data_IF_275920070819
#
_entry.id   IF_275920070819
#
_cell.length_a   1.000
_cell.length_b   1.000
_cell.length_c   1.000
_cell.angle_alpha   90.00
_cell.angle_beta   90.00
_cell.angle_gamma   90.00
#
_symmetry.space_group_name_H-M   'P 1'
#
loop_
_entity.id
_entity.type
_entity.pdbx_description
1 polymer ?
#
# COMPACT_ATOMS: atom_id res chain seq x y z
N UNK A 1 -43.97 -16.85 -11.96
CA UNK A 1 -43.12 -16.89 -10.87
C UNK A 1 -41.96 -17.32 -10.70
N UNK A 2 -41.18 -16.00 -10.30
CA UNK A 2 -39.88 -16.00 -9.98
C UNK A 2 -39.47 -16.93 -9.00
N UNK A 3 -38.28 -17.45 -9.89
CA UNK A 3 -37.37 -18.87 -8.79
C UNK A 3 -36.46 -17.08 -8.20
N UNK A 4 -36.65 -17.81 -7.03
CA UNK A 4 -35.73 -17.39 -5.74
C UNK A 4 -34.33 -17.55 -5.93
N UNK A 5 -33.44 -16.65 -6.28
CA UNK A 5 -32.06 -16.55 -6.14
C UNK A 5 -31.51 -16.40 -5.21
N UNK A 6 -31.09 -17.64 -4.48
CA UNK A 6 -30.44 -17.88 -3.07
C UNK A 6 -29.36 -17.02 -3.44
N UNK A 7 -29.22 -15.99 -2.01
CA UNK A 7 -27.97 -15.51 -2.20
C UNK A 7 -27.30 -16.53 -0.94
N UNK A 8 -26.05 -16.93 -1.10
CA UNK A 8 -25.30 -17.31 -0.13
C UNK A 8 -24.02 -18.05 -0.66
N UNK A 9 -22.90 -16.87 -0.66
CA UNK A 9 -21.32 -16.73 -1.16
C UNK A 9 -20.52 -15.94 -0.32
N UNK A 10 -20.30 -16.45 0.71
CA UNK A 10 -18.58 -15.62 0.98
C UNK A 10 -18.71 -14.30 1.58
N UNK A 11 -19.39 -14.56 3.03
CA UNK A 11 -19.01 -13.87 4.16
C UNK A 11 -17.70 -14.91 4.68
N UNK A 12 -16.62 -14.72 4.18
CA UNK A 12 -15.06 -14.87 4.48
C UNK A 12 -14.47 -13.40 4.54
N UNK A 13 -14.86 -12.53 5.44
CA UNK A 13 -14.23 -11.20 5.57
C UNK A 13 -13.07 -11.52 6.82
N UNK A 14 -11.66 -11.14 5.82
CA UNK A 14 -10.99 -10.07 6.47
C UNK A 14 -10.63 -10.26 8.19
N UNK A 15 -10.65 -11.70 8.61
CA UNK A 15 -10.08 -12.01 9.98
C UNK A 15 -8.89 -12.49 9.61
N UNK A 16 -7.60 -12.36 10.28
CA UNK A 16 -6.13 -12.89 10.46
C UNK A 16 -6.55 -14.25 10.50
N UNK A 17 -6.32 -15.33 9.40
CA UNK A 17 -6.41 -16.02 8.88
C UNK A 17 -5.73 -17.19 10.77
N UNK A 18 -6.97 -18.69 11.38
CA UNK A 18 -6.49 -18.54 12.73
C UNK A 18 -5.32 -18.84 13.00
N UNK A 19 -4.08 -18.25 13.75
CA UNK A 19 -2.78 -17.92 13.56
C UNK A 19 -1.91 -17.73 13.24
N UNK A 20 -2.11 -16.78 12.27
CA UNK A 20 -1.03 -15.82 11.52
C UNK A 20 -1.18 -14.41 12.45
N UNK A 21 0.58 -13.79 12.60
CA UNK A 21 0.40 -13.02 13.55
C UNK A 21 0.08 -11.69 12.64
N UNK A 22 0.04 -11.82 11.06
CA UNK A 22 -0.40 -10.82 10.37
C UNK A 22 -0.81 -11.25 8.61
N UNK A 23 -1.31 -10.58 7.45
CA UNK A 23 -0.68 -10.64 6.19
C UNK A 23 0.19 -10.23 5.64
N UNK A 24 1.32 -11.15 4.72
CA UNK A 24 2.21 -10.53 3.88
C UNK A 24 1.47 -10.08 2.56
N UNK A 25 2.35 -8.80 2.84
CA UNK A 25 1.90 -8.03 1.25
C UNK A 25 3.42 -7.43 0.76
N UNK A 26 3.82 -6.84 -0.21
CA UNK A 26 4.49 -6.28 -0.79
C UNK A 26 4.21 -5.06 -1.61
N UNK A 27 4.89 -4.11 -1.46
CA UNK A 27 4.65 -2.59 -2.40
C UNK A 27 5.58 -2.52 -3.37
N UNK A 28 4.85 -2.72 -4.52
CA UNK A 28 5.58 -2.36 -5.92
C UNK A 28 5.80 -0.83 -5.99
N UNK A 29 6.99 -0.52 -6.00
CA UNK A 29 7.69 0.38 -6.84
C UNK A 29 8.04 0.26 -8.04
N UNK A 30 7.78 0.17 -8.70
CA UNK A 30 7.56 0.56 -10.80
C UNK A 30 8.85 1.83 -11.05
N UNK A 31 9.95 1.63 -10.43
CA UNK A 31 11.07 2.76 -11.09
C UNK A 31 12.09 1.66 -11.42
N UNK A 32 12.15 2.32 -12.83
CA UNK A 32 12.49 1.15 -13.80
C UNK A 32 12.70 2.00 -14.64
N UNK A 33 14.11 1.48 -15.50
CA UNK A 33 14.86 2.33 -17.07
C UNK A 33 14.56 1.62 -18.17
N UNK A 34 13.49 0.49 -18.09
CA UNK A 34 12.85 0.01 -18.75
C UNK A 34 11.62 0.43 -19.52
N UNK A 35 11.10 0.55 -21.22
CA UNK A 35 9.95 0.93 -21.59
C UNK A 35 8.84 1.07 -20.53
N UNK A 36 7.74 1.85 -20.38
CA UNK A 36 6.17 1.73 -20.07
C UNK A 36 6.23 -0.01 -20.10
N UNK A 37 5.74 -0.29 -21.45
CA UNK A 37 5.50 -1.67 -21.91
C UNK A 37 6.17 -3.00 -20.87
N UNK A 38 7.32 -2.49 -21.04
CA UNK A 38 7.93 -3.62 -20.52
C UNK A 38 8.15 -3.86 -18.88
N UNK A 39 7.98 -2.34 -18.15
CA UNK A 39 7.71 -2.58 -17.11
C UNK A 39 6.40 -3.01 -16.62
N UNK A 40 5.24 -2.41 -17.03
CA UNK A 40 4.08 -2.89 -17.16
C UNK A 40 3.98 -4.45 -17.05
N UNK A 41 4.85 -4.71 -17.85
CA UNK A 41 4.61 -6.67 -18.17
C UNK A 41 5.42 -7.23 -17.02
N UNK A 42 6.49 -6.47 -16.53
CA UNK A 42 7.28 -7.13 -15.58
C UNK A 42 6.36 -7.00 -14.39
N UNK A 43 5.91 -6.00 -14.33
CA UNK A 43 4.93 -6.03 -13.19
C UNK A 43 3.40 -7.12 -12.65
N UNK A 44 3.12 -7.86 -13.92
CA UNK A 44 2.26 -8.63 -14.35
C UNK A 44 2.91 -9.71 -13.52
N UNK A 45 3.93 -10.17 -14.21
CA UNK A 45 4.59 -11.26 -13.62
C UNK A 45 5.27 -10.92 -12.17
N UNK A 46 5.89 -10.02 -11.55
CA UNK A 46 5.87 -9.85 -10.19
C UNK A 46 4.83 -10.16 -9.31
N UNK A 47 3.70 -9.99 -9.65
CA UNK A 47 2.58 -10.76 -9.19
C UNK A 47 2.22 -11.61 -9.14
N UNK A 48 2.27 -12.29 -10.15
CA UNK A 48 2.36 -14.01 -10.67
C UNK A 48 2.65 -14.44 -9.43
N UNK A 49 4.09 -14.19 -9.42
CA UNK A 49 5.42 -15.04 -8.65
C UNK A 49 5.39 -14.76 -7.37
N UNK A 50 4.41 -13.82 -6.48
CA UNK A 50 4.26 -13.11 -5.37
C UNK A 50 3.24 -14.12 -5.25
N UNK A 51 2.40 -14.50 -5.86
CA UNK A 51 1.21 -15.15 -5.80
C UNK A 51 1.47 -16.83 -5.66
N UNK A 52 2.45 -17.48 -6.35
CA UNK A 52 3.14 -18.52 -6.37
C UNK A 52 3.89 -18.62 -5.17
N UNK A 53 5.07 -18.07 -4.51
CA UNK A 53 5.33 -17.75 -3.27
C UNK A 53 4.56 -17.60 -1.95
N UNK A 54 3.27 -17.10 -2.25
CA UNK A 54 2.24 -17.58 -1.57
C UNK A 54 1.81 -16.32 -0.26
N UNK A 55 2.21 -15.04 -1.06
CA UNK A 55 2.47 -13.73 -0.61
C UNK A 55 0.38 -13.47 -0.43
N UNK A 56 -0.13 -12.53 0.11
CA UNK A 56 -1.44 -12.74 0.52
C UNK A 56 -1.77 -11.21 -0.07
N UNK A 57 -0.98 -10.30 -0.44
CA UNK A 57 -1.43 -9.27 -1.35
C UNK A 57 -0.22 -8.46 -2.29
N UNK A 58 -0.44 -8.05 -3.10
CA UNK A 58 0.34 -7.19 -3.36
C UNK A 58 -0.43 -5.53 -3.95
N UNK A 59 0.65 -4.86 -3.79
CA UNK A 59 0.21 -3.43 -4.01
C UNK A 59 1.19 -2.35 -4.79
N UNK A 60 0.72 -1.52 -5.40
CA UNK A 60 1.01 -0.70 -6.25
C UNK A 60 0.52 0.67 -5.96
N UNK A 61 2.29 1.57 -6.32
CA UNK A 61 1.99 3.02 -5.86
C UNK A 61 1.09 3.72 -7.18
N UNK A 62 1.16 5.08 -6.95
CA UNK A 62 0.87 6.43 -7.65
C UNK A 62 1.52 7.06 -7.87
N UNK A 63 2.09 7.29 -9.52
CA UNK A 63 2.86 8.77 -9.09
C UNK A 63 2.30 9.17 -10.79
N UNK A 64 2.08 10.06 -10.82
CA UNK A 64 1.96 10.97 -12.19
C UNK A 64 3.25 11.68 -12.48
N UNK A 65 3.11 11.36 -13.84
CA UNK A 65 4.41 12.18 -14.96
C UNK A 65 5.52 11.42 -14.96
N UNK A 66 5.81 10.47 -14.39
CA UNK A 66 7.47 9.54 -13.92
C UNK A 66 7.69 10.12 -13.05
N UNK A 67 7.31 10.92 -12.25
CA UNK A 67 7.71 11.32 -10.67
C UNK A 67 8.78 10.04 -10.24
N UNK A 68 9.55 10.46 -9.66
CA UNK A 68 10.62 9.75 -9.03
C UNK A 68 11.17 8.32 -10.39
N UNK A 69 11.06 8.24 -11.02
CA UNK A 69 11.38 7.47 -12.36
C UNK A 69 10.45 6.34 -12.06
N UNK A 70 9.15 6.33 -11.64
CA UNK A 70 8.01 5.48 -11.60
C UNK A 70 6.62 5.36 -12.90
N UNK A 71 6.80 4.36 -12.99
CA UNK A 71 5.36 4.33 -14.32
C UNK A 71 4.36 4.05 -14.27
N UNK A 72 3.69 3.79 -12.50
CA UNK A 72 2.60 3.55 -12.58
C UNK A 72 1.48 5.18 -12.39
N UNK A 73 1.44 5.79 -13.30
CA UNK A 73 -0.15 7.09 -13.82
C UNK A 73 -1.12 6.24 -13.55
N UNK A 74 -1.76 5.29 -13.72
CA UNK A 74 -3.18 4.85 -13.79
C UNK A 74 -2.61 3.25 -12.68
N UNK A 75 -3.28 3.36 -11.46
CA UNK A 75 -3.08 2.24 -10.85
C UNK A 75 -4.26 0.74 -10.73
N UNK A 76 -5.29 1.65 -10.83
CA UNK A 76 -6.24 0.84 -11.14
C UNK A 76 -6.32 0.46 -12.67
N UNK A 77 -5.86 0.75 -13.74
CA UNK A 77 -5.95 -0.03 -15.04
C UNK A 77 -5.05 -1.28 -14.71
N UNK A 78 -3.76 -0.98 -13.99
CA UNK A 78 -2.88 -2.20 -14.18
C UNK A 78 -3.13 -3.06 -13.33
N UNK A 79 -4.03 -2.71 -12.17
CA UNK A 79 -4.40 -3.56 -11.45
C UNK A 79 -5.41 -4.66 -12.19
N UNK A 80 -6.56 -4.17 -13.18
CA UNK A 80 -7.07 -4.67 -13.37
C UNK A 80 -6.34 -5.81 -14.49
N UNK A 81 -5.33 -5.23 -15.38
CA UNK A 81 -4.40 -6.41 -15.71
C UNK A 81 -4.05 -7.56 -15.16
N UNK A 82 -3.70 -7.35 -13.88
CA UNK A 82 -3.53 -8.12 -13.10
C UNK A 82 -3.95 -8.94 -12.61
N UNK A 83 -5.38 -8.64 -12.36
CA UNK A 83 -6.52 -9.48 -11.89
C UNK A 83 -6.57 -10.61 -13.11
N UNK A 84 -6.70 -10.65 -14.29
CA UNK A 84 -6.64 -11.38 -15.26
C UNK A 84 -5.81 -12.60 -15.56
N UNK A 85 -4.73 -12.28 -14.37
CA UNK A 85 -3.42 -12.97 -14.71
C UNK A 85 -3.19 -14.00 -13.06
N UNK A 86 -3.96 -13.27 -12.17
CA UNK A 86 -3.77 -13.96 -10.75
C UNK A 86 -5.29 -14.33 -10.18
N UNK A 87 -5.42 -15.06 -9.08
CA UNK A 87 -6.58 -15.81 -9.08
C UNK A 87 -6.49 -15.42 -7.14
N UNK A 88 -5.98 -15.25 -6.44
CA UNK A 88 -5.90 -15.25 -5.01
C UNK A 88 -5.08 -14.30 -4.26
N UNK A 89 -3.95 -13.44 -4.54
CA UNK A 89 -3.79 -12.57 -4.59
C UNK A 89 -4.42 -11.24 -4.39
N UNK A 90 -4.58 -10.61 -2.99
CA UNK A 90 -4.98 -9.37 -3.14
C UNK A 90 -4.41 -8.28 -3.80
N UNK A 91 -5.49 -7.03 -4.83
CA UNK A 91 -4.70 -6.58 -5.50
C UNK A 91 -5.21 -4.80 -4.99
N UNK A 92 -3.76 -4.50 -4.25
CA UNK A 92 -4.20 -2.53 -3.55
C UNK A 92 -3.56 -2.18 -4.09
N UNK A 93 -4.00 -0.45 -4.18
CA UNK A 93 -3.63 0.79 -4.25
C UNK A 93 -2.70 1.44 -3.13
N UNK A 94 -1.47 1.30 -3.09
CA UNK A 94 -0.53 1.90 -1.97
C UNK A 94 -0.24 3.73 -2.00
N UNK A 95 -0.59 4.59 -2.81
CA UNK A 95 -2.19 4.83 -2.20
C UNK A 95 -2.70 5.41 -3.85
N UNK A 96 -3.75 5.53 -3.70
CA UNK A 96 -4.61 6.39 -4.84
C UNK A 96 -4.48 7.50 -4.55
N UNK A 97 -4.41 8.44 -5.41
CA UNK A 97 -4.14 10.15 -4.63
C UNK A 97 -5.79 10.65 -5.45
N UNK A 98 -6.41 10.20 -4.14
CA UNK A 98 -8.00 10.58 -5.07
C UNK A 98 -8.23 12.30 -4.96
N UNK A 99 -7.61 12.91 -4.12
CA UNK A 99 -7.81 14.67 -4.83
C UNK A 99 -7.33 14.68 -6.34
N UNK A 100 -6.87 13.77 -6.81
CA UNK A 100 -6.56 14.67 -7.96
C UNK A 100 -7.61 13.99 -8.88
N UNK A 101 -8.16 13.03 -8.61
CA UNK A 101 -9.55 12.44 -9.44
C UNK A 101 -11.32 12.49 -9.02
N UNK A 102 -11.56 12.58 -9.92
CA UNK A 102 -12.70 12.48 -9.67
C UNK A 102 -13.65 11.05 -8.68
N UNK A 103 -14.07 11.07 -7.53
CA UNK A 103 -14.24 10.37 -6.98
C UNK A 103 -15.68 9.45 -7.62
N UNK A 104 -16.49 9.66 -8.13
CA UNK A 104 -17.36 8.78 -9.02
C UNK A 104 -16.45 8.14 -10.34
N UNK A 105 -15.62 8.57 -10.82
CA UNK A 105 -14.79 7.86 -11.79
C UNK A 105 -13.78 7.02 -10.98
N UNK A 106 -13.66 7.27 -9.49
CA UNK A 106 -12.31 5.68 -9.07
C UNK A 106 -13.58 5.10 -8.63
N UNK A 107 -14.92 5.09 -8.01
CA UNK A 107 -15.59 4.37 -7.63
C UNK A 107 -16.33 3.17 -8.84
N UNK A 108 -16.58 3.71 -9.62
CA UNK A 108 -16.52 3.31 -11.13
C UNK A 108 -15.73 2.14 -11.73
N UNK A 109 -14.60 2.70 -11.47
CA UNK A 109 -13.30 2.25 -12.10
C UNK A 109 -12.81 0.90 -10.85
N UNK A 110 -12.63 1.06 -9.76
CA UNK A 110 -12.60 0.42 -8.55
C UNK A 110 -13.83 -1.03 -8.40
N UNK A 111 -15.00 -0.71 -9.25
CA UNK A 111 -16.07 -1.70 -8.65
C UNK A 111 -15.93 -2.66 -10.14
N UNK A 112 -15.32 -2.31 -11.08
CA UNK A 112 -15.23 -2.81 -12.33
C UNK A 112 -14.00 -3.74 -11.97
N UNK A 113 -12.80 -3.32 -11.45
CA UNK A 113 -11.48 -4.02 -10.81
C UNK A 113 -12.17 -5.21 -9.65
N UNK A 114 -13.13 -4.62 -8.89
CA UNK A 114 -13.03 -5.80 -8.03
C UNK A 114 -14.09 -6.93 -8.82
N UNK A 115 -15.05 -6.85 -9.46
CA UNK A 115 -15.76 -7.53 -10.43
C UNK A 115 -14.26 -8.38 -11.01
N UNK A 116 -13.60 -7.67 -12.33
CA UNK A 116 -12.84 -8.73 -12.56
C UNK A 116 -12.00 -9.93 -12.10
N UNK A 117 -11.67 -9.27 -10.68
CA UNK A 117 -10.44 -9.43 -9.94
C UNK A 117 -11.67 -11.28 -8.20
N UNK A 118 -12.71 -11.13 -8.73
CA UNK A 118 -13.50 -12.04 -8.39
C UNK A 118 -13.42 -11.05 -6.53
N UNK A 119 -13.46 -9.79 -6.03
CA UNK A 119 -13.57 -9.12 -5.02
C UNK A 119 -12.66 -9.64 -4.37
N UNK A 120 -10.97 -8.87 -4.75
CA UNK A 120 -9.82 -9.16 -4.73
C UNK A 120 -9.26 -7.55 -4.43
N UNK A 121 -9.71 -6.61 -4.77
CA UNK A 121 -9.37 -5.34 -4.74
C UNK A 121 -9.58 -4.79 -3.25
N UNK A 122 -8.22 -4.16 -2.96
CA UNK A 122 -8.00 -3.51 -1.78
C UNK A 122 -7.52 -1.78 -1.86
N UNK A 123 -8.44 -1.35 -2.03
CA UNK A 123 -8.70 0.08 -2.56
C UNK A 123 -8.02 1.33 -1.14
N UNK A 124 -6.66 1.17 -1.49
CA UNK A 124 -5.79 2.45 -0.25
C UNK A 124 -6.09 4.20 -1.30
N UNK A 125 -6.46 4.82 -0.59
CA UNK A 125 -6.25 6.38 -0.97
C UNK A 125 -5.84 7.11 0.10
N UNK A 126 -4.81 8.14 -0.44
CA UNK A 126 -3.79 9.56 0.29
C UNK A 126 -4.18 10.60 -0.07
N UNK A 127 -4.13 11.51 0.19
CA UNK A 127 -3.48 12.58 -0.07
C UNK A 127 -2.96 13.31 -1.55
N UNK A 128 -1.42 12.39 -1.46
CA UNK A 128 -0.36 12.81 -2.27
C UNK A 128 0.14 14.24 -2.09
N UNK A 129 1.57 14.02 -1.64
CA UNK A 129 2.46 14.91 -1.37
C UNK A 129 3.45 15.89 -2.74
N UNK A 130 2.98 15.49 -3.46
CA UNK A 130 3.77 16.17 -5.11
C UNK A 130 3.22 17.39 -5.61
N UNK A 131 4.03 18.63 -5.72
CA UNK A 131 3.34 20.04 -5.80
C UNK A 131 3.06 20.26 -7.73
N UNK A 132 4.34 19.26 -8.27
CA UNK A 132 4.08 19.15 -9.68
C UNK A 132 2.47 18.42 -10.38
N UNK A 133 2.41 17.64 -9.26
CA UNK A 133 0.84 17.06 -9.97
C UNK A 133 -0.12 17.87 -9.89
N UNK A 134 -0.24 18.34 -8.26
CA UNK A 134 -1.28 19.37 -8.07
C UNK A 134 -1.49 20.18 -9.09
N UNK A 135 -0.40 21.30 -9.74
CA UNK A 135 -0.48 22.49 -10.61
C UNK A 135 -1.31 21.70 -11.68
N UNK A 136 -0.63 20.16 -11.87
CA UNK A 136 -0.88 19.97 -13.80
C UNK A 136 -2.05 19.57 -13.37
N UNK A 137 -2.86 19.14 -12.55
CA UNK A 137 -4.33 19.28 -12.68
C UNK A 137 -5.31 20.14 -11.94
N UNK A 138 -4.34 21.40 -11.89
CA UNK A 138 -4.95 22.95 -11.65
C UNK A 138 -5.92 22.70 -10.25
N UNK A 139 -5.00 22.49 -9.19
CA UNK A 139 -5.22 22.43 -7.72
C UNK A 139 -4.12 22.68 -7.02
N UNK A 140 -4.41 23.14 -6.03
CA UNK A 140 -3.51 23.95 -4.76
C UNK A 140 -3.37 22.90 -3.64
N UNK A 141 -1.59 22.36 -3.75
CA UNK A 141 -1.27 21.55 -2.66
C UNK A 141 -1.88 21.87 -1.09
N UNK A 142 -2.19 23.49 -1.14
CA UNK A 142 -2.49 23.84 0.27
C UNK A 142 -3.86 23.14 0.62
N UNK A 143 -5.16 22.88 -0.53
CA UNK A 143 -6.08 22.23 -0.20
C UNK A 143 -6.15 20.95 -0.29
N UNK A 144 -5.22 20.12 -0.18
CA UNK A 144 -5.30 18.93 -0.15
C UNK A 144 -5.53 17.92 0.75
N UNK A 145 -5.23 18.36 1.80
CA UNK A 145 -6.61 17.84 3.16
C UNK A 145 -7.90 18.01 3.04
N UNK A 146 -8.36 19.14 2.63
CA UNK A 146 -9.84 19.71 2.86
C UNK A 146 -10.31 18.84 2.06
N UNK A 147 -9.52 18.97 0.43
CA UNK A 147 -9.99 17.71 -0.73
C UNK A 147 -9.84 16.45 -0.69
N UNK A 148 -9.27 15.98 -0.09
CA UNK A 148 -9.19 14.49 0.45
C UNK A 148 -10.14 13.98 1.52
N UNK A 149 -10.77 14.57 2.39
CA UNK A 149 -11.89 14.52 3.51
C UNK A 149 -12.98 14.48 2.74
N UNK A 150 -13.27 15.87 1.66
CA UNK A 150 -14.47 15.92 0.21
C UNK A 150 -14.75 14.53 -0.22
N UNK A 151 -13.33 14.35 -0.83
CA UNK A 151 -13.31 13.36 -1.86
C UNK A 151 -13.67 11.97 -0.69
N UNK A 152 -13.19 11.74 -0.37
CA UNK A 152 -13.11 10.04 0.78
C UNK A 152 -15.20 10.20 1.38
N UNK A 153 -15.11 11.12 1.93
CA UNK A 153 -16.81 11.33 2.01
C UNK A 153 -17.90 11.16 1.02
N UNK A 154 -17.57 11.62 -0.26
CA UNK A 154 -18.07 11.26 -1.81
C UNK A 154 -17.98 9.87 -1.75
N UNK A 155 -16.21 9.48 -1.97
CA UNK A 155 -16.35 7.99 -2.76
C UNK A 155 -17.58 7.49 -1.44
N UNK A 156 -17.19 6.87 -0.19
CA UNK A 156 -18.13 6.43 0.68
C UNK A 156 -19.14 6.52 0.36
N UNK A 157 -20.14 7.76 0.22
CA UNK A 157 -21.19 8.01 -0.16
C UNK A 157 -21.98 7.05 -1.65
N UNK A 158 -21.00 6.85 -2.41
CA UNK A 158 -20.74 6.60 -3.69
C UNK A 158 -21.18 5.04 -3.80
N UNK A 159 -19.89 4.39 -2.79
CA UNK A 159 -19.87 3.19 -2.48
C UNK A 159 -21.42 2.64 -1.90
N UNK A 160 -21.48 2.82 -0.91
CA UNK A 160 -22.74 2.63 -0.25
C UNK A 160 -24.08 2.74 -1.18
N UNK A 161 -24.05 3.34 -2.25
CA UNK A 161 -25.13 3.24 -2.98
C UNK A 161 -25.75 3.99 -2.76
N UNK A 162 -25.96 5.03 -2.49
CA UNK A 162 -26.30 6.53 -2.49
C UNK A 162 -26.67 6.91 -3.55
N UNK A 163 -27.38 7.61 -3.97
CA UNK A 163 -27.93 8.51 -5.20
C UNK A 163 -26.43 9.23 -5.78
N UNK A 164 -26.49 9.26 -7.03
CA UNK A 164 -25.40 9.63 -7.51
C UNK A 164 -25.31 11.34 -8.42
N UNK A 165 -27.04 11.36 -8.76
CA UNK A 165 -27.82 12.50 -9.35
C UNK A 165 -29.28 12.45 -8.92
N UNK A 166 -29.64 13.46 -9.54
CA UNK A 166 -31.14 14.17 -9.32
C UNK A 166 -32.06 13.00 -9.80
N UNK A 167 -31.57 12.09 -10.82
CA UNK A 167 -32.41 11.05 -11.61
C UNK A 167 -32.55 9.88 -10.20
N UNK A 168 -31.33 10.07 -9.25
CA UNK A 168 -31.95 8.56 -8.44
C UNK A 168 -30.60 7.42 -9.17
N UNK A 169 -30.16 7.69 -10.15
CA UNK A 169 -29.06 6.37 -10.13
C UNK A 169 -28.16 6.21 -9.17
N UNK A 170 -28.04 4.92 -9.09
CA UNK A 170 -26.38 4.55 -8.22
C UNK A 170 -25.45 4.08 -8.36
N UNK A 171 -24.09 3.85 -8.08
CA UNK A 171 -23.00 3.06 -8.90
C UNK A 171 -23.15 1.68 -9.63
N UNK A 172 -22.88 1.47 -10.71
CA UNK A 172 -22.74 -0.05 -11.20
C UNK A 172 -21.53 -0.33 -11.89
N UNK A 173 -20.92 -1.28 -11.40
CA UNK A 173 -21.31 -2.42 -10.72
C UNK A 173 -21.21 -1.96 -9.01
N UNK A 174 -22.42 -2.73 -8.30
CA UNK A 174 -22.26 -2.80 -7.03
C UNK A 174 -21.29 -2.01 -6.16
N UNK A 175 -21.25 -0.84 -5.67
CA UNK A 175 -19.72 -0.59 -4.90
C UNK A 175 -19.28 -1.21 -3.24
N UNK A 176 -20.31 -1.85 -2.62
CA UNK A 176 -20.22 -2.49 -1.42
C UNK A 176 -18.84 -3.60 -1.06
N UNK A 177 -18.65 -3.92 -2.13
CA UNK A 177 -17.39 -4.96 -1.75
C UNK A 177 -16.11 -4.07 -1.30
N UNK A 178 -15.99 -2.74 -1.82
CA UNK A 178 -14.68 -1.95 -2.37
C UNK A 178 -14.77 -1.12 -1.12
N UNK A 179 -16.18 -0.96 -0.54
CA UNK A 179 -16.44 -0.18 0.32
C UNK A 179 -16.02 -0.49 1.87
N UNK A 180 -16.23 -2.37 1.97
CA UNK A 180 -15.27 -2.74 3.25
C UNK A 180 -13.70 -2.83 3.28
N UNK A 181 -13.31 -2.98 1.48
CA UNK A 181 -11.79 -2.67 1.47
C UNK A 181 -11.30 -1.66 1.43
N UNK A 182 -11.98 -0.85 2.23
CA UNK A 182 -11.40 0.96 1.82
C UNK A 182 -9.60 0.79 2.61
N UNK A 183 -8.64 1.72 2.46
CA UNK A 183 -8.08 2.02 3.28
C UNK A 183 -7.50 3.89 3.28
N UNK A 184 -7.31 4.53 4.53
CA UNK A 184 -6.59 5.50 4.35
C UNK A 184 -5.40 5.57 4.72
N UNK A 185 -4.59 5.93 3.80
CA UNK A 185 -3.19 6.57 4.14
C UNK A 185 -3.46 7.85 5.22
N UNK A 186 -2.37 7.51 6.47
CA UNK A 186 -2.14 8.83 7.01
C UNK A 186 -1.24 9.91 6.30
N UNK A 187 -1.27 11.17 6.93
CA UNK A 187 -0.23 12.44 6.77
C UNK A 187 0.91 11.54 6.94
N UNK A 188 1.75 12.38 7.10
CA UNK A 188 3.72 12.46 7.40
C UNK A 188 3.75 13.81 8.59
N UNK A 189 2.41 14.49 8.69
CA UNK A 189 1.97 15.51 9.89
C UNK A 189 1.63 14.96 10.92
N UNK A 190 2.39 14.60 12.18
CA UNK A 190 2.28 14.01 13.42
C UNK A 190 0.70 14.18 14.05
N UNK A 191 0.64 15.80 14.19
CA UNK A 191 -0.86 16.53 15.07
C UNK A 191 -1.62 15.88 14.12
N UNK A 192 -1.49 16.19 12.91
CA UNK A 192 -2.82 15.70 12.10
C UNK A 192 -3.16 13.82 11.92
N UNK A 193 -1.98 13.27 11.44
CA UNK A 193 -2.16 12.16 11.70
C UNK A 193 -3.06 11.13 12.48
N UNK A 194 -2.98 11.34 14.03
CA UNK A 194 -3.79 10.72 14.94
C UNK A 194 -5.50 10.82 14.64
N UNK A 195 -5.60 12.37 14.39
CA UNK A 195 -6.97 12.71 14.04
C UNK A 195 -7.28 12.13 12.83
N UNK A 196 -6.79 11.82 11.65
CA UNK A 196 -7.33 11.25 10.78
C UNK A 196 -6.99 9.49 10.67
N UNK A 197 -6.52 8.96 11.52
CA UNK A 197 -6.73 7.51 11.62
C UNK A 197 -7.97 6.88 12.40
N UNK A 198 -8.13 7.99 13.51
CA UNK A 198 -9.31 8.24 14.29
C UNK A 198 -10.51 8.08 13.28
N UNK A 199 -10.77 9.24 12.45
CA UNK A 199 -11.48 9.04 11.89
C UNK A 199 -11.73 8.20 10.34
N UNK A 200 -10.71 7.60 10.05
CA UNK A 200 -10.87 6.35 9.35
C UNK A 200 -11.34 5.24 10.47
N UNK A 201 -10.84 4.73 11.91
CA UNK A 201 -11.62 4.01 12.11
C UNK A 201 -12.73 4.04 12.32
N UNK A 202 -13.37 5.30 12.77
CA UNK A 202 -15.15 5.21 13.00
C UNK A 202 -15.42 5.49 11.68
N UNK A 203 -14.92 5.36 10.51
CA UNK A 203 -15.50 4.97 9.10
C UNK A 203 -15.90 3.51 8.69
N UNK A 204 -14.94 2.75 9.39
CA UNK A 204 -14.67 1.34 8.81
C UNK A 204 -13.58 0.96 8.04
N UNK A 205 -12.86 2.25 7.91
CA UNK A 205 -11.76 2.16 6.91
C UNK A 205 -10.41 1.56 7.48
N UNK A 206 -9.41 0.75 6.65
CA UNK A 206 -8.31 0.63 7.08
C UNK A 206 -7.00 1.28 7.15
N UNK A 207 -6.13 1.66 8.11
CA UNK A 207 -5.28 2.15 8.32
C UNK A 207 -4.14 1.59 7.23
N UNK A 208 -3.56 2.91 6.60
CA UNK A 208 -2.15 2.15 5.62
C UNK A 208 -1.28 3.42 6.41
N UNK A 209 0.23 3.00 6.87
CA UNK A 209 1.03 3.85 7.71
C UNK A 209 1.71 3.41 6.41
N UNK A 210 2.69 4.54 6.16
CA UNK A 210 3.51 4.75 5.00
C UNK A 210 5.21 3.99 5.80
N UNK A 211 6.50 3.63 4.74
CA UNK A 211 7.50 3.79 5.84
C UNK A 211 7.99 4.91 6.67
N UNK A 212 8.35 4.02 7.88
CA UNK A 212 8.86 4.60 9.29
C UNK A 212 10.30 5.37 8.54
N UNK A 213 10.75 6.75 9.06
CA UNK A 213 12.44 7.04 9.23
C UNK A 213 12.44 7.97 10.06
N UNK A 214 13.80 8.06 10.22
CA UNK A 214 14.46 9.70 11.50
C UNK A 214 14.92 10.54 10.97
N UNK A 215 13.69 11.09 9.96
CA UNK A 215 13.97 12.93 9.64
C UNK A 215 12.53 13.15 9.46
N UNK A 216 12.81 14.74 9.49
CA UNK A 216 11.70 15.72 9.27
C UNK A 216 10.59 15.46 8.82
N UNK A 217 9.34 15.66 9.13
CA UNK A 217 8.30 15.26 8.29
C UNK A 217 7.86 13.71 7.70
N UNK A 218 8.77 12.87 8.53
CA UNK A 218 8.60 11.39 8.45
C UNK A 218 8.16 10.89 9.44
N UNK A 219 7.20 9.60 10.07
CA UNK A 219 7.08 9.62 11.01
C UNK A 219 7.64 8.28 11.48
N UNK A 220 8.22 8.43 12.87
CA UNK A 220 9.06 6.98 13.23
C UNK A 220 7.98 5.70 13.94
N UNK A 221 8.83 4.92 13.63
CA UNK A 221 8.19 3.79 14.31
C UNK A 221 7.53 3.82 15.31
N UNK A 222 7.51 4.48 16.34
CA UNK A 222 7.30 4.70 17.52
C UNK A 222 6.26 5.33 17.45
N UNK A 223 6.37 6.85 16.92
CA UNK A 223 4.32 7.85 16.45
C UNK A 223 3.97 6.55 16.07
N UNK A 224 4.35 5.88 14.56
CA UNK A 224 3.53 4.75 13.95
C UNK A 224 2.15 3.89 15.13
N UNK A 225 3.39 3.44 15.76
CA UNK A 225 2.34 2.28 17.03
C UNK A 225 1.85 3.53 17.58
N UNK A 226 2.19 4.36 18.27
CA UNK A 226 1.06 5.47 18.96
C UNK A 226 -0.14 5.70 17.87
N UNK A 227 0.33 6.15 16.58
CA UNK A 227 -1.34 6.24 15.54
C UNK A 227 -2.20 5.00 15.54
N UNK A 228 -1.34 3.93 15.32
CA UNK A 228 -1.93 2.31 15.19
C UNK A 228 -2.86 2.09 16.34
N UNK A 229 -2.48 2.32 17.78
CA UNK A 229 -3.12 1.72 19.07
C UNK A 229 -4.27 2.76 19.27
N UNK A 230 -4.19 4.35 18.82
CA UNK A 230 -5.05 5.37 18.99
C UNK A 230 -6.30 4.98 17.69
N UNK A 231 -6.23 4.40 16.69
CA UNK A 231 -7.13 3.78 15.13
C UNK A 231 -7.50 2.47 16.21
N UNK A 232 -6.84 1.59 16.56
CA UNK A 232 -7.40 0.45 17.25
C UNK A 232 -8.23 0.59 18.09
N UNK A 233 -7.85 1.83 18.81
CA UNK A 233 -9.01 1.88 20.32
C UNK A 233 -10.26 2.24 20.06
N UNK A 234 -9.97 3.72 18.44
CA UNK A 234 -11.42 3.84 17.99
C UNK A 234 -12.06 3.44 17.27
N UNK A 235 -11.62 1.81 16.83
CA UNK A 235 -12.27 0.66 15.89
C UNK A 235 -12.87 0.26 16.48
N UNK A 236 -12.65 0.11 17.94
CA UNK A 236 -12.97 -0.92 18.88
C UNK A 236 -14.58 -0.36 19.39
N UNK A 237 -14.57 1.14 19.68
CA UNK A 237 -15.54 1.97 20.15
C UNK A 237 -16.85 1.66 19.03
N UNK A 238 -16.37 2.39 17.60
CA UNK A 238 -17.29 1.96 16.24
C UNK A 238 -17.64 0.41 16.21
N UNK A 239 -17.32 -0.41 16.97
CA UNK A 239 -17.92 -2.54 16.67
C UNK A 239 -16.69 -2.67 15.24
N UNK A 240 -15.89 -1.87 15.07
CA UNK A 240 -15.33 -2.17 13.60
C UNK A 240 -14.03 -2.92 13.69
N UNK A 241 -14.01 -3.96 13.09
CA UNK A 241 -12.36 -4.96 13.10
C UNK A 241 -11.36 -3.95 12.74
N UNK A 242 -10.32 -3.90 13.40
CA UNK A 242 -9.33 -3.10 13.32
C UNK A 242 -8.52 -3.86 12.04
N UNK A 243 -8.35 -2.69 10.62
CA UNK A 243 -7.00 -3.58 9.48
C UNK A 243 -5.81 -2.08 9.75
N UNK A 244 -4.68 -2.44 10.15
CA UNK A 244 -3.38 -1.63 10.13
C UNK A 244 -2.30 -2.18 9.10
N UNK A 245 -2.06 -1.44 8.18
CA UNK A 245 -1.28 -2.19 7.51
C UNK A 245 0.13 -0.98 7.80
N UNK A 246 1.18 -1.71 7.84
CA UNK A 246 2.39 -1.00 8.09
C UNK A 246 3.50 -1.29 6.67
N UNK A 247 4.52 -0.58 6.32
CA UNK A 247 5.42 -0.67 4.97
C UNK A 247 6.80 -0.58 5.53
N UNK A 248 7.53 -1.38 5.25
CA UNK A 248 8.75 -1.27 5.63
C UNK A 248 10.14 -1.72 4.19
N UNK A 249 10.77 -1.15 4.36
CA UNK A 249 11.91 -1.15 3.55
C UNK A 249 12.79 -2.68 3.64
N UNK A 250 13.17 -3.58 3.08
CA UNK A 250 13.62 -4.51 3.52
C UNK A 250 14.50 -5.11 2.51
N UNK A 251 15.58 -5.77 2.76
CA UNK A 251 16.73 -6.10 1.31
C UNK A 251 17.47 -7.65 1.66
N UNK A 252 17.39 -8.29 1.73
CA UNK A 252 17.76 -10.07 2.35
C UNK A 252 18.77 -10.45 1.79
N UNK A 253 19.77 -10.14 2.59
CA UNK A 253 20.74 -10.63 1.45
C UNK A 253 22.03 -11.30 2.45
N UNK A 254 22.76 -12.28 2.37
CA UNK A 254 23.52 -13.13 3.07
C UNK A 254 25.08 -12.03 3.82
N UNK A 255 25.31 -11.33 2.65
CA UNK A 255 26.27 -10.22 3.00
C UNK A 255 26.23 -8.97 3.23
N UNK A 256 25.61 -8.34 4.41
CA UNK A 256 25.24 -6.98 4.51
C UNK A 256 26.24 -5.57 3.37
N UNK A 257 27.50 -5.85 3.14
CA UNK A 257 28.07 -4.94 2.33
C UNK A 257 27.79 -5.22 1.15
N UNK A 258 27.71 -6.58 0.21
CA UNK A 258 26.83 -7.05 -1.10
C UNK A 258 25.33 -6.01 -1.23
N UNK A 259 24.43 -5.85 0.50
CA UNK A 259 22.95 -5.25 -0.03
C UNK A 259 23.14 -3.99 -0.07
N UNK A 260 24.53 -3.40 0.69
CA UNK A 260 24.41 -1.98 0.52
C UNK A 260 24.91 -1.49 -1.12
N UNK A 261 25.74 -1.79 -1.64
CA UNK A 261 26.51 -1.95 -2.74
C UNK A 261 25.10 -1.86 -3.70
N UNK A 262 24.40 -3.04 -3.99
CA UNK A 262 23.17 -3.13 -4.54
C UNK A 262 21.93 -1.84 -4.57
N UNK A 263 22.28 -1.73 -3.24
CA UNK A 263 20.96 -0.44 -3.04
C UNK A 263 21.04 0.97 -3.39
N UNK A 264 23.01 1.08 -3.64
CA UNK A 264 23.73 2.28 -3.85
C UNK A 264 22.82 2.93 -4.77
N UNK A 265 22.94 2.69 -5.91
CA UNK A 265 22.20 3.23 -7.06
C UNK A 265 21.06 4.01 -6.86
N UNK A 266 19.87 3.40 -6.27
CA UNK A 266 18.92 3.91 -5.55
C UNK A 266 19.07 4.51 -4.80
N UNK A 267 19.80 4.82 -3.52
CA UNK A 267 19.99 5.94 -3.09
C UNK A 267 20.24 7.17 -3.62
N UNK A 268 21.48 6.86 -4.30
CA UNK A 268 21.84 8.06 -4.90
C UNK A 268 20.79 8.62 -5.94
N UNK A 269 20.11 7.71 -6.19
CA UNK A 269 18.76 8.31 -7.54
C UNK A 269 17.64 9.22 -6.59
N UNK A 270 17.19 8.57 -5.30
CA UNK A 270 16.65 8.88 -4.10
C UNK A 270 16.87 10.22 -4.09
N UNK A 271 18.16 10.37 -3.60
CA UNK A 271 18.96 12.06 -2.94
C UNK A 271 19.00 12.96 -4.14
N UNK A 272 19.01 12.53 -5.54
CA UNK A 272 18.98 13.22 -6.92
C UNK A 272 17.94 13.75 -6.92
N UNK A 273 16.94 13.01 -6.82
CA UNK A 273 15.30 13.55 -6.77
C UNK A 273 14.82 14.38 -5.88
N UNK A 274 15.34 14.22 -4.58
CA UNK A 274 14.89 14.76 -3.45
C UNK A 274 15.48 16.66 -3.53
N UNK A 275 16.12 17.03 -4.32
CA UNK A 275 17.19 18.27 -4.16
C UNK A 275 17.11 19.60 -3.07
N UNK A 276 15.61 19.69 -3.02
CA UNK A 276 15.11 20.65 -2.07
C UNK A 276 15.29 20.30 -0.46
N UNK A 277 15.47 18.65 -0.56
CA UNK A 277 15.74 17.99 0.93
C UNK A 277 17.30 17.85 1.19
N UNK A 278 17.83 18.63 1.50
CA UNK A 278 19.42 19.02 1.58
C UNK A 278 20.17 17.91 2.65
N UNK A 279 19.36 17.85 3.54
CA UNK A 279 18.88 17.31 5.19
C UNK A 279 18.94 15.76 4.64
N UNK A 280 18.50 15.42 3.66
CA UNK A 280 18.71 14.02 2.63
C UNK A 280 19.59 13.68 1.77
N UNK A 281 20.28 15.10 0.82
CA UNK A 281 20.89 14.62 -0.42
C UNK A 281 22.31 14.54 -0.06
N UNK A 282 22.78 15.29 0.85
CA UNK A 282 24.04 15.27 1.30
C UNK A 282 24.71 13.71 2.22
N UNK A 283 23.84 13.32 2.79
CA UNK A 283 24.06 11.87 3.30
C UNK A 283 24.89 10.94 2.87
N UNK A 284 25.77 10.23 3.57
CA UNK A 284 26.33 8.75 3.13
C UNK A 284 25.00 7.51 3.02
N UNK A 285 25.49 6.70 2.15
CA UNK A 285 25.02 5.87 1.61
C UNK A 285 23.93 5.12 2.91
N UNK A 286 25.05 4.57 4.05
CA UNK A 286 24.42 3.88 4.95
C UNK A 286 23.74 4.56 6.36
N UNK A 287 24.42 5.84 5.92
CA UNK A 287 23.31 7.22 6.95
C UNK A 287 22.45 7.34 6.14
N UNK A 288 22.07 7.62 4.92
CA UNK A 288 20.46 7.39 4.73
C UNK A 288 20.13 6.29 4.80
N UNK A 289 20.63 4.89 4.84
CA UNK A 289 19.69 3.60 5.13
C UNK A 289 19.47 3.56 6.47
N UNK A 290 20.57 3.86 7.53
CA UNK A 290 19.76 4.14 8.57
C UNK A 290 18.69 5.23 9.19
N UNK A 291 18.78 6.35 8.55
CA UNK A 291 17.97 7.29 8.83
C UNK A 291 16.27 6.78 8.24
N UNK A 292 16.63 6.49 6.51
CA UNK A 292 15.59 5.52 6.18
C UNK A 292 15.06 4.21 6.66
N UNK A 293 15.91 3.74 7.74
CA UNK A 293 15.16 2.38 8.34
C UNK A 293 15.26 1.20 7.57
N UNK A 294 16.34 0.85 6.70
CA UNK A 294 16.09 -0.06 5.65
C UNK A 294 16.97 -0.95 6.15
N UNK A 295 16.35 -2.41 6.23
CA UNK A 295 16.82 -3.14 6.76
C UNK A 295 17.42 -4.24 5.75
N UNK A 296 18.73 -4.19 5.63
CA UNK A 296 19.75 -4.84 5.15
C UNK A 296 20.43 -6.17 5.75
N UNK A 297 20.50 -7.16 5.07
CA UNK A 297 21.46 -8.34 5.56
C UNK A 297 20.94 -9.48 5.66
N UNK A 298 21.59 -10.07 6.30
CA UNK A 298 21.15 -11.62 6.85
C UNK A 298 19.15 -12.29 6.79
N UNK A 299 19.05 -12.56 6.22
CA UNK A 299 17.56 -12.76 6.57
C UNK A 299 17.08 -13.00 8.00
N UNK A 300 17.77 -13.76 8.86
CA UNK A 300 17.77 -13.22 10.05
C UNK A 300 17.63 -12.16 10.63
N UNK A 301 18.51 -11.02 10.79
CA UNK A 301 18.95 -9.73 11.28
C UNK A 301 17.84 -8.86 10.98
N UNK A 302 17.27 -9.11 9.53
CA UNK A 302 15.94 -8.49 9.22
C UNK A 302 14.58 -8.54 9.63
N UNK A 303 14.71 -9.91 10.10
CA UNK A 303 13.17 -10.85 10.69
C UNK A 303 13.50 -9.70 12.30
N UNK A 304 14.53 -10.00 13.25
CA UNK A 304 14.84 -9.51 14.25
C UNK A 304 14.53 -7.92 14.37
N UNK A 305 15.18 -7.20 13.66
CA UNK A 305 14.87 -5.96 13.17
C UNK A 305 13.33 -5.95 12.79
N UNK A 306 12.43 -6.59 12.14
CA UNK A 306 10.82 -6.46 11.84
C UNK A 306 10.39 -6.82 13.41
N UNK A 307 10.51 -7.59 14.17
CA UNK A 307 10.51 -7.83 15.25
C UNK A 307 10.44 -7.18 15.95
N UNK A 308 11.39 -6.18 16.61
CA UNK A 308 11.45 -5.10 17.23
C UNK A 308 11.23 -3.87 16.90
N UNK A 309 10.56 -3.40 15.79
CA UNK A 309 9.68 -2.42 15.43
C UNK A 309 8.40 -2.29 15.95
N UNK A 310 8.32 -1.62 16.43
CA UNK A 310 7.23 -1.49 18.09
C UNK A 310 5.57 -1.54 17.34
N UNK A 311 5.65 -0.91 15.68
CA UNK A 311 4.37 -0.89 14.94
C UNK A 311 3.67 -2.12 14.36
N UNK A 312 4.94 -3.05 14.44
CA UNK A 312 4.57 -4.80 14.03
C UNK A 312 3.33 -5.11 14.90
N UNK A 313 3.71 -4.80 16.03
CA UNK A 313 2.83 -5.65 17.31
C UNK A 313 1.29 -5.13 16.97
N UNK A 314 0.79 -4.13 16.21
CA UNK A 314 -0.63 -3.89 16.29
C UNK A 314 -0.81 -4.03 14.76
N UNK A 315 -0.16 -4.89 13.71
CA UNK A 315 -0.39 -4.53 12.51
C UNK A 315 -1.41 -5.62 12.26
N UNK A 316 -2.27 -5.47 11.61
CA UNK A 316 -2.93 -7.13 10.46
C UNK A 316 -2.12 -7.18 9.15
N UNK A 317 -1.43 -6.04 8.58
CA UNK A 317 -0.83 -6.42 7.29
C UNK A 317 0.56 -5.87 7.62
N UNK A 318 1.79 -6.54 7.19
CA UNK A 318 3.06 -6.36 6.69
C UNK A 318 3.54 -6.10 5.15
N UNK A 319 3.52 -5.01 4.89
CA UNK A 319 4.29 -4.93 3.21
C UNK A 319 5.48 -4.21 3.06
N UNK A 320 6.28 -5.24 2.65
CA UNK A 320 7.79 -5.27 2.59
C UNK A 320 7.70 -4.52 0.87
N UNK A 321 8.83 -3.65 1.04
CA UNK A 321 9.47 -3.11 -0.30
C UNK A 321 10.76 -3.15 -0.37
N UNK A 322 11.29 -3.35 -1.54
CA UNK A 322 12.95 -2.90 -1.52
C UNK A 322 13.38 -1.51 -2.04
N UNK A 323 12.41 -1.22 -2.00
CA UNK A 323 13.28 0.35 -2.31
C UNK A 323 14.37 0.69 -0.70
N UNK A 324 15.16 1.46 -1.03
CA UNK A 324 15.93 2.15 -2.22
C UNK A 324 16.45 2.07 -3.38
N UNK A 325 16.67 0.10 -3.32
CA UNK A 325 17.01 -0.47 -3.99
C UNK A 325 16.11 -0.49 -5.62
N UNK A 326 16.74 -0.68 -6.65
CA UNK A 326 15.97 -0.57 -7.63
C UNK A 326 16.49 -2.04 -8.68
N UNK A 327 16.13 -3.03 -8.26
CA UNK A 327 16.24 -4.52 -8.74
C UNK A 327 15.29 -4.36 -9.69
N UNK A 328 16.63 -5.10 -10.62
CA UNK A 328 15.72 -6.08 -11.58
C UNK A 328 15.20 -6.72 -11.62
N UNK A 329 14.67 -7.83 -12.94
CA UNK A 329 13.12 -8.77 -12.32
C UNK A 329 13.84 -9.60 -11.83
N UNK A 330 14.61 -9.87 -12.18
CA UNK A 330 15.49 -11.38 -11.34
C UNK A 330 16.06 -10.99 -9.87
N UNK A 331 16.40 -10.18 -9.20
CA UNK A 331 16.82 -9.44 -8.15
C UNK A 331 15.58 -9.41 -7.26
N UNK A 332 14.61 -8.67 -7.90
CA UNK A 332 13.18 -8.49 -7.27
C UNK A 332 12.76 -9.93 -6.75
N UNK A 333 12.69 -10.47 -7.83
CA UNK A 333 12.20 -12.00 -7.85
C UNK A 333 12.50 -13.03 -6.56
N UNK A 334 14.03 -13.07 -6.17
CA UNK A 334 14.77 -13.14 -5.57
C UNK A 334 14.87 -12.93 -4.23
N UNK A 335 14.60 -11.55 -3.81
CA UNK A 335 13.79 -10.72 -2.37
C UNK A 335 12.75 -11.17 -2.18
N UNK A 336 11.70 -11.35 -3.53
CA UNK A 336 10.40 -11.57 -2.95
C UNK A 336 10.16 -13.03 -2.31
N UNK A 337 11.00 -14.05 -2.89
CA UNK A 337 11.56 -15.41 -2.28
C UNK A 337 11.87 -15.43 -0.83
N UNK A 338 13.21 -14.80 -0.99
CA UNK A 338 13.68 -14.54 0.14
C UNK A 338 12.97 -13.75 1.87
N UNK A 339 12.10 -13.47 1.14
CA UNK A 339 11.45 -12.43 2.02
C UNK A 339 10.16 -13.57 2.55
N UNK A 340 9.59 -14.45 1.94
CA UNK A 340 7.97 -15.26 2.07
C UNK A 340 8.90 -16.55 2.62
N UNK A 341 10.52 -16.94 2.22
CA UNK A 341 10.70 -18.28 2.49
C UNK A 341 11.62 -18.45 3.54
N UNK A 342 12.46 -17.08 4.05
CA UNK A 342 13.66 -17.18 5.33
C UNK A 342 13.02 -16.15 6.46
N UNK A 343 12.64 -14.67 5.88
CA UNK A 343 12.32 -14.05 7.09
C UNK A 343 11.30 -13.85 7.29
N UNK A 344 9.81 -13.86 6.69
CA UNK A 344 8.73 -13.75 7.19
C UNK A 344 8.23 -15.33 7.94
N UNK A 345 8.54 -16.22 7.60
CA UNK A 345 8.63 -17.62 8.95
C UNK A 345 9.23 -17.43 10.29
N UNK A 346 10.40 -16.65 10.22
CA UNK A 346 10.53 -16.25 11.32
C UNK A 346 10.00 -15.38 12.67
N UNK A 347 9.15 -14.64 11.92
CA UNK A 347 8.00 -13.94 12.22
C UNK A 347 6.83 -14.99 12.55
N UNK A 348 6.69 -15.70 12.45
CA UNK A 348 5.35 -16.54 12.38
C UNK A 348 4.55 -16.94 10.74
N UNK A 349 4.74 -15.73 9.99
CA UNK A 349 4.09 -16.19 9.17
C UNK A 349 3.79 -17.26 8.22
N UNK A 350 3.34 -18.02 7.92
CA UNK A 350 3.30 -19.07 6.78
C UNK A 350 2.32 -18.49 5.96
N UNK A 351 2.67 -19.39 4.25
CA UNK A 351 1.23 -19.13 3.00
C UNK A 351 0.11 -20.19 3.64
N UNK A 352 -1.23 -19.36 3.34
CA UNK A 352 -2.00 -20.45 2.99
C UNK A 352 -2.11 -21.24 2.51
N UNK A 353 -2.39 -22.34 3.17
CA UNK A 353 -2.39 -23.77 2.54
C UNK A 353 -3.61 -24.16 1.45
N UNK A 354 -2.88 -23.56 0.20
CA UNK A 354 -3.96 -24.21 -1.21
C UNK A 354 -4.53 -25.62 -1.01
N UNK A 355 -5.87 -25.43 -0.54
CA UNK A 355 -6.56 -26.85 -0.58
C UNK A 355 -6.38 -28.00 -1.54
#
# INVERSE_FOLDING_TARGET
>A
MPAAVTADAGAEGAGAAAGRPFRLGFLLHLDSDLTPAAAYRQAVDLFVDAERLGYDSGWVIHRHFRQGNEHVSAPLVLLAAIAEHTTRIRLGTGVLVLPLADPLTVAEDAAVVDELSGGRLELGVGSGPFPTAWEAFGRSLQDRYRLFDESVARLHRILEGHPVNSAGEVLHPPGAGVRRRLWQATTSEPTRALGAAVAAAKAGDGLQLSRAGDWPGRQSAQQQAEIAAAYRTAAAEAGCEPRVQISRAVYPHPDRAAAIRAVTPGVRRWQSWAPQRRDVADLGVEEYLERDRSLLGPSEAVAESLAADPSLADATDLLVSFVPGVPDYGEHLRLLAATAQEVAPLLGWRPLQTP
#
